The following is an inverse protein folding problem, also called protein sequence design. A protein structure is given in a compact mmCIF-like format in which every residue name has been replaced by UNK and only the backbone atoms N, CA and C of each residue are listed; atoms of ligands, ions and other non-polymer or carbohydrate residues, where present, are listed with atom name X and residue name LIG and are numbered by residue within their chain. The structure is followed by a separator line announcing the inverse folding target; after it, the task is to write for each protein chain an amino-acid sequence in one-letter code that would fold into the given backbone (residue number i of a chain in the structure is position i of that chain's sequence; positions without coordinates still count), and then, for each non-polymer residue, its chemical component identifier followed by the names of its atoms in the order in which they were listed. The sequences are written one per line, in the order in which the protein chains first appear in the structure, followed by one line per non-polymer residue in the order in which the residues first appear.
data_IF_160316868192
#
_entry.id   IF_160316868192
#
_cell.length_a   1.000
_cell.length_b   1.000
_cell.length_c   1.000
_cell.angle_alpha   90.00
_cell.angle_beta   90.00
_cell.angle_gamma   90.00
#
_symmetry.space_group_name_H-M   'P 1'
#
loop_
_entity.id
_entity.type
_entity.pdbx_description
1 polymer ?
#
# COMPACT_ATOMS: atom_id res chain seq x y z
N UNK A 1 21.46 -30.59 38.24
CA UNK A 1 22.06 -30.30 37.12
C UNK A 1 20.93 -30.21 35.84
N UNK A 2 20.09 -29.74 35.13
CA UNK A 2 19.60 -29.36 33.62
C UNK A 2 18.81 -28.09 33.72
N UNK A 3 19.10 -27.02 32.63
CA UNK A 3 19.09 -25.98 32.47
C UNK A 3 17.23 -26.16 31.29
N UNK A 4 16.58 -25.26 31.90
CA UNK A 4 15.45 -24.84 30.95
C UNK A 4 14.74 -23.30 30.14
N UNK A 5 15.31 -23.37 29.06
CA UNK A 5 14.75 -22.30 28.30
C UNK A 5 13.80 -21.62 28.05
N UNK A 6 13.36 -20.30 28.12
CA UNK A 6 11.90 -19.98 27.55
C UNK A 6 11.61 -19.61 26.36
N UNK A 7 11.24 -20.23 25.80
CA UNK A 7 10.63 -20.09 24.16
C UNK A 7 9.03 -19.29 24.45
N UNK A 8 8.69 -18.35 23.45
CA UNK A 8 8.26 -17.26 23.22
C UNK A 8 6.69 -17.41 23.25
N UNK A 9 5.86 -16.04 24.13
CA UNK A 9 4.61 -16.31 23.58
C UNK A 9 4.10 -16.37 22.28
N UNK A 10 2.80 -17.07 21.84
CA UNK A 10 2.00 -16.41 21.12
C UNK A 10 0.45 -16.13 22.17
N UNK A 11 -0.34 -15.30 22.15
CA UNK A 11 -1.54 -14.85 22.52
C UNK A 11 -2.54 -15.19 21.19
N UNK A 12 -3.12 -16.02 21.29
CA UNK A 12 -4.15 -15.69 19.96
C UNK A 12 -5.61 -15.06 20.58
N UNK A 13 -5.22 -14.04 19.67
CA UNK A 13 -6.19 -13.17 19.71
C UNK A 13 -7.89 -13.73 19.19
N UNK A 14 -8.56 -14.04 19.37
CA UNK A 14 -10.17 -14.29 18.91
C UNK A 14 -10.66 -13.56 18.04
N UNK A 15 -11.33 -13.47 16.91
CA UNK A 15 -12.41 -12.88 16.22
C UNK A 15 -13.42 -11.91 17.44
N UNK A 16 -13.63 -10.83 16.48
CA UNK A 16 -15.28 -10.45 16.44
C UNK A 16 -15.75 -9.90 14.90
N UNK A 17 -16.30 -10.82 14.02
CA UNK A 17 -16.91 -10.42 12.99
C UNK A 17 -17.96 -9.54 13.28
N UNK A 18 -18.34 -8.23 13.28
CA UNK A 18 -19.95 -7.41 13.27
C UNK A 18 -19.95 -7.08 11.77
N UNK A 19 -21.24 -8.38 11.70
CA UNK A 19 -21.79 -8.80 10.56
C UNK A 19 -23.18 -8.05 11.02
N UNK A 20 -23.74 -6.47 9.96
CA UNK A 20 -25.31 -6.23 10.35
C UNK A 20 -25.14 -5.34 9.01
N UNK A 21 -25.65 -5.92 7.50
CA UNK A 21 -27.06 -6.21 7.30
C UNK A 21 -27.37 -5.17 6.48
N UNK A 22 -27.66 -5.12 5.37
CA UNK A 22 -27.81 -4.33 4.08
C UNK A 22 -27.66 -4.88 3.04
N UNK A 23 -28.04 -5.68 2.64
CA UNK A 23 -27.62 -6.85 1.18
C UNK A 23 -27.99 -5.81 -0.07
N UNK A 24 -27.07 -6.33 -0.75
CA UNK A 24 -27.40 -6.20 -2.25
C UNK A 24 -26.57 -7.58 -3.76
N UNK A 25 -26.66 -8.70 -3.66
CA UNK A 25 -26.46 -9.17 -5.49
C UNK A 25 -25.05 -9.59 -5.21
N UNK A 26 -25.00 -10.81 -4.98
CA UNK A 26 -23.98 -12.02 -5.92
C UNK A 26 -23.81 -11.41 -7.20
N UNK A 27 -22.32 -11.17 -7.18
CA UNK A 27 -22.06 -10.58 -8.20
C UNK A 27 -20.82 -9.94 -8.53
N UNK A 28 -19.46 -10.97 -8.61
CA UNK A 28 -18.21 -11.25 -8.82
C UNK A 28 -17.26 -10.21 -7.80
N UNK A 29 -17.35 -10.60 -6.90
CA UNK A 29 -15.97 -10.17 -6.33
C UNK A 29 -14.90 -10.99 -6.60
N UNK A 30 -14.44 -9.82 -8.16
CA UNK A 30 -13.36 -10.32 -8.71
C UNK A 30 -11.85 -9.55 -7.53
N UNK A 31 -11.48 -10.86 -6.72
CA UNK A 31 -10.52 -11.04 -6.19
C UNK A 31 -9.20 -10.84 -7.31
N UNK A 32 -8.85 -10.24 -7.69
CA UNK A 32 -8.03 -9.39 -8.64
C UNK A 32 -6.62 -10.57 -7.59
N UNK A 33 -6.43 -11.33 -8.17
CA UNK A 33 -5.49 -12.25 -7.65
C UNK A 33 -4.09 -11.27 -6.98
N UNK A 34 -3.13 -11.30 -6.46
CA UNK A 34 -2.31 -10.00 -6.35
C UNK A 34 -1.73 -11.03 -7.20
N UNK A 35 -1.29 -10.21 -8.20
CA UNK A 35 -0.29 -10.07 -9.55
C UNK A 35 1.28 -10.73 -8.59
N UNK A 36 1.48 -11.86 -8.53
CA UNK A 36 2.69 -12.35 -8.14
C UNK A 36 3.85 -11.50 -8.32
N UNK A 37 4.39 -10.42 -7.56
CA UNK A 37 4.97 -9.73 -8.15
C UNK A 37 6.25 -9.87 -7.99
N UNK A 38 6.78 -10.66 -9.54
CA UNK A 38 8.02 -10.26 -10.04
C UNK A 38 8.50 -9.29 -9.54
N UNK A 39 9.74 -9.53 -8.67
CA UNK A 39 10.91 -8.22 -7.87
C UNK A 39 10.71 -7.05 -8.35
N UNK A 40 9.54 -6.06 -8.13
CA UNK A 40 9.48 -5.16 -8.66
C UNK A 40 10.68 -4.45 -7.88
N UNK A 41 11.86 -3.76 -8.73
CA UNK A 41 12.49 -3.28 -8.58
C UNK A 41 12.19 -1.65 -8.92
N UNK A 42 12.35 -1.21 -7.58
CA UNK A 42 11.09 -0.03 -6.98
C UNK A 42 11.80 1.34 -7.65
N UNK A 43 11.52 1.39 -8.76
CA UNK A 43 11.04 2.59 -9.63
C UNK A 43 10.78 3.88 -9.12
N UNK A 44 11.33 4.14 -8.21
CA UNK A 44 11.57 5.39 -7.75
C UNK A 44 10.95 6.77 -8.45
N UNK A 45 11.72 6.90 -9.54
CA UNK A 45 11.04 8.21 -10.48
C UNK A 45 10.16 7.99 -11.50
N UNK A 46 9.87 7.03 -11.41
CA UNK A 46 8.50 6.01 -12.44
C UNK A 46 7.62 6.43 -11.25
N UNK A 47 7.34 6.21 -10.18
CA UNK A 47 6.18 6.14 -8.89
C UNK A 47 5.82 8.05 -8.92
N UNK A 48 7.18 8.42 -9.01
CA UNK A 48 7.16 10.07 -8.74
C UNK A 48 6.45 10.01 -9.95
N UNK A 49 6.96 9.94 -11.22
CA UNK A 49 6.41 10.54 -12.53
C UNK A 49 4.87 10.05 -12.55
N UNK A 50 4.43 8.84 -12.12
CA UNK A 50 2.96 8.96 -12.18
C UNK A 50 2.10 9.36 -11.37
N UNK A 51 2.53 9.54 -10.06
CA UNK A 51 2.16 10.13 -9.30
C UNK A 51 1.83 11.89 -9.71
N UNK A 52 2.78 12.58 -10.51
CA UNK A 52 2.15 13.81 -11.14
C UNK A 52 1.64 13.66 -11.76
N UNK A 53 1.40 13.00 -12.68
CA UNK A 53 0.58 12.75 -14.00
C UNK A 53 -1.11 12.97 -13.46
N UNK A 54 -1.70 11.61 -12.10
CA UNK A 54 -2.48 12.30 -11.19
C UNK A 54 -2.79 13.17 -10.32
N UNK A 55 -2.20 14.12 -9.66
CA UNK A 55 -1.64 14.95 -9.76
C UNK A 55 -2.72 16.21 -10.80
N UNK A 56 -2.15 16.44 -11.58
CA UNK A 56 -2.20 17.09 -13.29
C UNK A 56 -3.82 16.80 -13.41
N UNK A 57 -3.81 15.25 -13.39
CA UNK A 57 -5.52 14.86 -13.64
C UNK A 57 -6.38 15.28 -12.69
N UNK A 58 -5.80 15.33 -11.34
CA UNK A 58 -6.79 16.09 -10.45
C UNK A 58 -7.29 17.17 -10.76
N UNK A 59 -6.32 17.97 -10.71
CA UNK A 59 -6.42 19.61 -11.11
C UNK A 59 -7.12 19.79 -12.26
N UNK A 60 -6.97 19.37 -13.43
CA UNK A 60 -7.76 19.22 -14.60
C UNK A 60 -9.04 18.65 -14.47
N UNK A 61 -9.45 17.66 -13.39
CA UNK A 61 -11.29 17.58 -12.89
C UNK A 61 -11.39 18.22 -11.75
N UNK A 62 -10.29 19.14 -11.14
CA UNK A 62 -11.43 19.81 -9.98
C UNK A 62 -11.68 21.37 -11.06
N UNK A 63 -11.16 21.87 -12.14
CA UNK A 63 -11.23 22.84 -12.98
C UNK A 63 -12.70 22.71 -13.70
N UNK A 64 -12.68 21.38 -13.74
CA UNK A 64 -13.64 21.03 -14.93
C UNK A 64 -15.29 21.01 -13.51
N UNK A 65 -14.87 21.09 -12.46
CA UNK A 65 -15.87 21.04 -11.21
C UNK A 65 -16.29 19.59 -10.70
N UNK A 66 -15.48 18.64 -11.00
CA UNK A 66 -15.72 17.22 -11.36
C UNK A 66 -14.80 16.79 -9.98
N UNK A 67 -15.07 17.49 -8.55
CA UNK A 67 -14.78 17.44 -7.35
C UNK A 67 -14.14 16.19 -6.59
N UNK A 68 -15.27 14.87 -6.66
CA UNK A 68 -14.79 13.41 -6.29
C UNK A 68 -13.99 13.12 -6.92
N UNK A 69 -14.30 13.16 -8.41
CA UNK A 69 -13.20 12.43 -9.10
C UNK A 69 -11.98 12.84 -8.99
N UNK A 70 -11.64 14.38 -8.96
CA UNK A 70 -10.38 15.20 -8.72
C UNK A 70 -9.77 14.61 -6.94
N UNK A 71 -10.60 14.23 -6.40
CA UNK A 71 -10.60 13.29 -4.61
C UNK A 71 -9.90 12.42 -5.26
N UNK A 72 -10.32 11.64 -5.96
CA UNK A 72 -9.87 9.91 -6.11
C UNK A 72 -8.41 10.57 -7.02
N UNK A 73 -8.29 11.02 -7.71
CA UNK A 73 -6.79 11.48 -8.32
C UNK A 73 -5.83 11.57 -8.02
N UNK A 74 -5.93 12.45 -6.99
CA UNK A 74 -5.27 12.78 -5.98
C UNK A 74 -5.02 12.18 -4.87
N UNK A 75 -5.79 11.24 -4.33
CA UNK A 75 -5.45 10.10 -3.35
C UNK A 75 -4.87 8.93 -4.08
N UNK A 76 -4.51 8.55 -5.05
CA UNK A 76 -4.20 7.84 -6.00
C UNK A 76 -2.30 8.53 -5.83
N UNK A 77 -2.50 9.83 -5.91
CA UNK A 77 -0.86 10.17 -6.60
C UNK A 77 -0.23 10.03 -5.17
N UNK A 78 -1.14 10.33 -4.12
CA UNK A 78 -0.53 10.05 -2.38
C UNK A 78 -0.34 8.54 -2.29
N UNK A 79 -0.98 7.72 -2.95
CA UNK A 79 -0.62 6.55 -2.82
C UNK A 79 0.67 6.13 -3.44
N UNK A 80 0.98 6.85 -4.54
CA UNK A 80 2.34 6.61 -5.56
C UNK A 80 3.45 7.27 -4.79
N UNK A 81 3.26 8.67 -4.38
CA UNK A 81 4.31 8.83 -3.40
C UNK A 81 4.65 8.34 -2.22
N UNK A 82 3.75 8.18 -1.42
CA UNK A 82 4.29 7.19 -0.21
C UNK A 82 4.56 5.52 -0.40
N UNK A 83 4.68 5.09 -1.42
CA UNK A 83 4.73 3.73 -2.31
C UNK A 83 6.33 4.43 -1.95
N UNK A 84 6.88 5.32 -3.79
CA UNK A 84 8.04 5.47 -3.54
C UNK A 84 8.88 6.33 -2.61
N UNK A 85 8.46 6.82 -1.53
CA UNK A 85 9.24 6.50 0.36
C UNK A 85 9.35 5.59 0.74
N UNK A 86 8.70 5.22 0.58
CA UNK A 86 8.70 3.55 1.39
C UNK A 86 10.01 2.80 0.74
N UNK A 87 9.93 2.75 -0.61
CA UNK A 87 11.28 2.51 -1.34
C UNK A 87 12.15 2.90 -1.21
N UNK A 88 12.45 4.33 -1.10
CA UNK A 88 13.93 5.36 -0.95
C UNK A 88 14.37 4.74 0.58
N UNK A 89 13.22 4.81 1.65
CA UNK A 89 13.63 4.59 2.52
C UNK A 89 14.23 2.86 2.89
N UNK A 90 13.98 2.17 2.04
CA UNK A 90 13.90 0.71 2.03
C UNK A 90 15.57 0.40 1.29
N UNK A 91 15.26 1.14 0.77
CA UNK A 91 17.22 1.46 0.24
C UNK A 91 18.36 1.82 0.80
N UNK A 92 18.08 2.84 1.44
CA UNK A 92 18.63 3.58 2.64
C UNK A 92 19.15 2.19 3.61
N UNK A 93 17.95 1.59 4.21
CA UNK A 93 17.85 0.74 5.39
C UNK A 93 19.13 -0.78 4.81
N UNK A 94 18.68 -1.13 3.61
CA UNK A 94 19.53 -2.18 3.31
C UNK A 94 21.22 -2.09 2.50
N UNK A 95 21.46 -0.88 2.82
CA UNK A 95 22.75 -0.75 2.86
C UNK A 95 23.47 -1.48 3.91
N UNK A 96 24.59 -2.60 3.74
CA UNK A 96 25.32 -2.97 4.21
C UNK A 96 25.93 -2.22 5.18
N UNK A 97 26.27 -2.34 6.76
CA UNK A 97 27.02 -1.39 7.33
C UNK A 97 28.34 -1.59 6.35
N UNK A 98 29.14 0.16 6.57
CA UNK A 98 30.31 0.01 5.68
C UNK A 98 31.13 -0.22 7.02
N UNK A 99 31.30 -1.31 8.19
CA UNK A 99 32.44 -1.45 8.57
C UNK A 99 32.94 -2.98 8.16
N UNK A 100 33.79 -3.43 7.45
CA UNK A 100 34.67 -4.04 7.59
C UNK A 100 35.44 -4.45 8.71
#
# INVERSE_FOLDING_TARGET
MRHTKPAHRTLTALLATTLLAGGVLLGQTATAEPAAAKPITCNVSKLRADARKERDRGNQLKHLGATAEARKAFARADALERRAKQCADADRNNKPPLWK
#
